data_IF_423700614779
#
_entry.id   IF_423700614779
#
_cell.length_a   1.000
_cell.length_b   1.000
_cell.length_c   1.000
_cell.angle_alpha   90.00
_cell.angle_beta   90.00
_cell.angle_gamma   90.00
#
_symmetry.space_group_name_H-M   'P 1'
#
loop_
_entity.id
_entity.type
_entity.pdbx_description
1 polymer ?
#
# COMPACT_ATOMS: atom_id res chain seq x y z
N UNK A 1 9.50 -7.26 -3.54
CA UNK A 1 9.65 -7.82 -2.93
C UNK A 1 9.29 -9.41 -2.64
N UNK A 2 9.13 -10.49 -2.86
CA UNK A 2 8.63 -11.72 -2.81
C UNK A 2 7.80 -12.05 -1.29
N UNK A 3 6.52 -12.42 -1.61
CA UNK A 3 6.02 -12.24 -0.02
C UNK A 3 5.05 -14.35 -0.29
N UNK A 4 5.36 -14.51 0.73
CA UNK A 4 5.08 -15.97 0.88
C UNK A 4 4.14 -16.24 2.35
N UNK A 5 2.88 -16.93 1.46
CA UNK A 5 1.56 -17.64 2.35
C UNK A 5 1.92 -18.49 3.39
N UNK A 6 2.33 -18.37 4.57
CA UNK A 6 2.16 -19.27 5.66
C UNK A 6 0.75 -19.90 6.42
N UNK A 7 -0.26 -19.53 6.20
CA UNK A 7 -1.51 -20.04 6.45
C UNK A 7 -2.67 -19.33 6.27
N UNK A 8 -3.81 -19.78 6.17
CA UNK A 8 -5.13 -19.30 5.75
C UNK A 8 -5.82 -18.98 7.63
N UNK A 9 -6.86 -18.04 6.85
CA UNK A 9 -7.29 -17.23 8.15
C UNK A 9 -8.84 -17.13 7.67
N UNK A 10 -10.11 -17.91 7.97
CA UNK A 10 -11.38 -17.26 7.07
C UNK A 10 -11.56 -17.37 5.74
N UNK A 11 -10.38 -18.07 5.09
CA UNK A 11 -10.28 -18.50 3.67
C UNK A 11 -9.12 -16.41 2.74
N UNK A 12 -8.89 -15.93 4.43
CA UNK A 12 -7.65 -14.88 3.83
C UNK A 12 -6.47 -15.15 4.12
N UNK A 13 -5.83 -15.46 2.63
CA UNK A 13 -4.36 -15.87 2.82
C UNK A 13 -3.59 -14.67 3.82
N UNK A 14 -2.94 -15.04 4.58
CA UNK A 14 -1.20 -14.68 5.58
C UNK A 14 -0.54 -14.92 5.03
N UNK A 15 0.46 -13.84 4.38
CA UNK A 15 1.34 -13.86 4.08
C UNK A 15 2.54 -13.20 4.73
N UNK A 16 3.97 -13.78 4.72
CA UNK A 16 4.92 -12.83 5.12
C UNK A 16 5.89 -12.32 4.42
N UNK A 17 6.69 -10.79 4.47
CA UNK A 17 7.15 -10.56 3.03
C UNK A 17 8.73 -10.70 3.55
N UNK A 18 9.58 -10.44 2.46
CA UNK A 18 11.13 -11.04 3.15
C UNK A 18 11.46 -10.01 3.49
N UNK A 19 11.01 -8.97 3.59
CA UNK A 19 11.75 -8.05 4.78
C UNK A 19 11.52 -8.32 5.98
N UNK A 20 10.34 -8.69 6.55
CA UNK A 20 10.03 -9.34 7.72
C UNK A 20 10.87 -10.29 8.10
N UNK A 21 11.19 -11.10 7.22
CA UNK A 21 11.88 -12.52 7.55
C UNK A 21 13.49 -12.03 8.22
N UNK A 22 14.12 -10.89 6.74
CA UNK A 22 15.31 -10.27 7.25
C UNK A 22 15.11 -9.42 9.14
N UNK A 23 14.15 -8.61 8.67
CA UNK A 23 14.01 -7.22 10.10
C UNK A 23 13.81 -8.12 11.53
N UNK A 24 13.22 -9.51 11.68
CA UNK A 24 12.69 -10.26 12.90
C UNK A 24 13.89 -10.47 13.91
N UNK A 25 15.13 -10.85 13.19
CA UNK A 25 16.59 -11.17 13.98
C UNK A 25 16.60 -10.14 14.26
N UNK A 26 16.89 -8.06 13.44
CA UNK A 26 17.31 -7.60 13.75
C UNK A 26 16.52 -7.01 15.36
N UNK A 27 15.26 -6.99 14.91
CA UNK A 27 14.23 -6.41 15.71
C UNK A 27 14.45 -7.27 17.25
N UNK A 28 14.25 -8.56 17.34
CA UNK A 28 14.46 -9.49 18.60
C UNK A 28 15.97 -9.21 19.27
N UNK A 29 16.80 -8.72 18.23
CA UNK A 29 18.36 -8.42 19.09
C UNK A 29 17.95 -7.13 19.84
N UNK A 30 17.25 -6.24 19.23
CA UNK A 30 17.07 -4.68 19.48
C UNK A 30 16.22 -4.83 20.75
N UNK A 31 15.15 -5.50 20.98
CA UNK A 31 14.14 -5.79 21.92
C UNK A 31 15.14 -6.48 23.62
N UNK A 32 15.62 -7.49 22.84
CA UNK A 32 16.88 -8.02 23.92
C UNK A 32 17.95 -7.72 24.17
N UNK A 33 18.30 -6.33 23.97
CA UNK A 33 19.60 -5.71 24.29
C UNK A 33 19.41 -5.37 25.81
N UNK A 34 20.22 -5.28 26.91
CA UNK A 34 20.01 -5.06 27.81
C UNK A 34 19.48 -3.37 28.11
N UNK A 35 19.72 -3.02 27.77
CA UNK A 35 18.86 -1.23 27.87
C UNK A 35 18.26 -1.21 27.50
N UNK A 36 17.68 -1.79 26.77
CA UNK A 36 16.21 -1.52 25.97
C UNK A 36 15.48 -2.69 26.96
N UNK A 37 15.88 -3.64 27.59
CA UNK A 37 15.03 -4.81 28.53
C UNK A 37 14.48 -4.20 29.94
N UNK A 38 15.97 -3.11 30.29
CA UNK A 38 15.89 -2.38 31.43
C UNK A 38 14.79 -1.40 31.45
N UNK A 39 15.11 -0.67 30.10
CA UNK A 39 13.96 0.66 29.71
C UNK A 39 12.63 0.40 29.71
N UNK A 40 12.27 -1.09 29.06
CA UNK A 40 10.71 -1.92 29.19
C UNK A 40 10.17 -2.07 30.43
N UNK A 41 11.23 -2.78 31.02
CA UNK A 41 10.90 -3.07 32.78
C UNK A 41 10.33 -1.86 33.65
N UNK A 42 10.97 -0.88 33.40
CA UNK A 42 10.75 0.09 34.47
C UNK A 42 9.43 0.69 33.70
N UNK A 43 8.71 0.51 32.66
CA UNK A 43 7.45 1.18 31.78
C UNK A 43 6.62 0.11 31.98
N UNK A 44 7.05 -0.95 32.62
CA UNK A 44 6.08 -2.34 32.87
C UNK A 44 5.54 -2.20 34.16
N UNK A 45 6.79 -2.19 35.25
CA UNK A 45 6.67 -1.55 36.57
C UNK A 45 6.40 -0.69 36.64
N UNK A 46 6.66 0.41 35.90
CA UNK A 46 5.34 1.86 36.04
C UNK A 46 3.70 1.75 35.93
N UNK A 47 3.15 0.82 35.05
CA UNK A 47 1.84 0.77 35.22
C UNK A 47 1.22 -0.74 35.08
N UNK A 48 1.87 -1.98 35.59
CA UNK A 48 1.62 -2.70 36.50
C UNK A 48 1.82 -2.94 37.96
N UNK A 49 2.56 -2.10 38.46
CA UNK A 49 3.49 -2.08 39.74
C UNK A 49 3.94 -3.56 39.95
N UNK A 50 4.64 -4.17 38.87
CA UNK A 50 5.17 -5.58 39.31
C UNK A 50 6.63 -5.40 38.44
N UNK A 51 7.74 -5.37 39.26
CA UNK A 51 9.08 -5.26 39.11
C UNK A 51 9.67 -6.41 38.96
N UNK A 52 11.22 -5.70 38.21
CA UNK A 52 11.77 -7.67 37.32
C UNK A 52 13.23 -7.38 37.99
N UNK A 53 13.57 -8.99 38.34
CA UNK A 53 15.07 -8.38 38.51
C UNK A 53 15.79 -8.92 37.51
N UNK A 54 16.44 -7.21 37.01
CA UNK A 54 16.95 -7.28 35.31
C UNK A 54 18.90 -8.16 35.80
N UNK A 55 19.20 -8.49 37.14
CA UNK A 55 20.44 -9.68 36.78
C UNK A 55 19.13 -10.72 36.15
N UNK A 56 18.22 -11.48 36.60
CA UNK A 56 17.94 -12.63 36.00
C UNK A 56 17.78 -12.47 34.30
N UNK A 57 16.69 -11.50 33.99
CA UNK A 57 16.72 -10.97 32.26
C UNK A 57 17.54 -10.68 31.62
N UNK A 58 18.92 -9.86 31.95
CA UNK A 58 19.93 -9.81 31.31
C UNK A 58 21.17 -11.55 31.38
N UNK A 59 20.62 -12.55 31.99
CA UNK A 59 21.90 -13.18 32.27
C UNK A 59 21.36 -14.19 30.93
N UNK A 60 22.67 -15.06 30.49
CA UNK A 60 22.84 -16.04 29.62
C UNK A 60 22.27 -15.78 28.17
N UNK A 61 21.39 -16.64 28.11
CA UNK A 61 20.57 -16.74 26.94
C UNK A 61 19.06 -16.35 27.36
N UNK A 62 18.69 -15.81 28.04
CA UNK A 62 17.41 -15.08 28.36
C UNK A 62 17.11 -14.05 27.94
N UNK A 63 17.93 -12.57 27.40
CA UNK A 63 17.67 -11.81 26.17
C UNK A 63 17.44 -12.13 25.09
N UNK A 64 18.00 -13.16 24.51
CA UNK A 64 17.73 -13.28 23.18
C UNK A 64 16.04 -13.84 23.32
N UNK A 65 15.81 -14.92 23.94
CA UNK A 65 14.69 -15.33 24.37
C UNK A 65 13.28 -14.41 24.39
N UNK A 66 14.18 -13.92 25.27
CA UNK A 66 12.92 -12.35 25.17
C UNK A 66 12.79 -11.67 24.68
N UNK A 67 13.60 -11.23 23.42
CA UNK A 67 13.65 -10.49 22.05
C UNK A 67 12.99 -10.62 21.05
N UNK A 68 12.99 -12.35 21.07
CA UNK A 68 12.49 -13.26 19.99
C UNK A 68 10.97 -13.31 20.54
N UNK A 69 10.44 -14.13 21.28
CA UNK A 69 9.38 -14.04 21.83
C UNK A 69 8.75 -13.00 21.94
N UNK A 70 8.98 -11.56 22.09
CA UNK A 70 8.58 -10.03 21.83
C UNK A 70 8.32 -9.91 20.93
N UNK A 71 9.78 -9.85 19.90
CA UNK A 71 9.42 -9.56 18.47
C UNK A 71 8.07 -10.52 17.61
N UNK A 72 8.40 -11.42 17.76
CA UNK A 72 7.27 -12.72 17.26
C UNK A 72 6.13 -11.80 17.88
N UNK A 73 5.82 -12.34 19.33
CA UNK A 73 4.32 -11.46 19.65
C UNK A 73 3.86 -10.61 19.33
N UNK A 74 4.51 -9.78 18.67
CA UNK A 74 4.69 -8.45 18.35
C UNK A 74 3.72 -8.11 16.82
N UNK A 75 4.25 -9.05 16.34
CA UNK A 75 3.92 -9.25 14.78
C UNK A 75 2.69 -10.23 14.74
N UNK A 76 2.42 -10.79 16.12
CA UNK A 76 0.94 -11.90 16.03
C UNK A 76 0.38 -10.98 16.48
N UNK A 77 0.39 -9.50 16.99
CA UNK A 77 -0.52 -8.76 17.77
C UNK A 77 -0.91 -7.54 16.55
N UNK A 78 -0.01 -7.66 15.65
CA UNK A 78 -0.29 -7.24 14.83
C UNK A 78 -1.10 -7.66 13.42
N UNK A 79 -0.98 -9.06 13.20
CA UNK A 79 -1.98 -9.91 12.85
C UNK A 79 -3.38 -9.73 13.49
N UNK A 80 -3.85 -9.96 14.70
CA UNK A 80 -4.59 -9.58 15.40
C UNK A 80 -5.56 -8.31 15.01
N UNK A 81 -4.79 -7.21 14.52
CA UNK A 81 -5.29 -5.78 14.75
C UNK A 81 -5.39 -6.07 13.34
N UNK A 82 -4.76 -6.37 12.18
CA UNK A 82 -5.62 -7.08 11.07
C UNK A 82 -6.48 -7.40 10.69
N UNK A 83 -6.48 -8.40 11.33
CA UNK A 83 -7.91 -9.69 11.32
C UNK A 83 -8.85 -8.96 12.16
N UNK A 84 -8.82 -7.87 13.01
CA UNK A 84 -9.82 -7.15 13.51
C UNK A 84 -10.85 -6.14 12.42
N UNK A 85 -10.01 -5.55 11.43
CA UNK A 85 -10.14 -5.05 10.46
C UNK A 85 -10.91 -5.57 9.93
N UNK A 86 -10.42 -7.27 9.08
CA UNK A 86 -10.70 -8.01 8.00
C UNK A 86 -11.52 -8.31 8.92
N UNK A 87 -12.39 -8.86 9.85
CA UNK A 87 -13.38 -9.30 10.51
C UNK A 87 -14.68 -8.42 10.54
N UNK A 88 -14.53 -7.28 10.24
CA UNK A 88 -15.68 -5.85 10.34
C UNK A 88 -15.79 -5.73 8.78
N UNK A 89 -14.93 -6.10 7.75
CA UNK A 89 -15.35 -6.12 6.10
C UNK A 89 -15.53 -7.08 5.65
N UNK A 90 -15.46 -8.69 6.63
CA UNK A 90 -16.17 -9.71 5.45
C UNK A 90 -17.81 -9.65 6.30
N UNK A 91 -17.87 -8.88 7.60
CA UNK A 91 -19.47 -8.57 7.88
C UNK A 91 -20.46 -7.39 6.94
N UNK A 92 -19.44 -6.77 6.34
CA UNK A 92 -19.91 -6.21 4.82
C UNK A 92 -19.77 -6.44 3.23
N UNK A 93 -19.56 -7.87 3.81
CA UNK A 93 -19.55 -8.49 2.42
C UNK A 93 -18.38 -8.02 1.31
N UNK A 94 -17.23 -7.19 1.98
CA UNK A 94 -16.06 -6.92 1.22
C UNK A 94 -14.86 -7.97 1.22
N UNK A 95 -14.47 -8.96 0.53
CA UNK A 95 -13.39 -9.36 0.30
C UNK A 95 -12.30 -8.72 0.26
N UNK A 96 -11.66 -9.28 1.04
CA UNK A 96 -10.20 -9.12 1.21
C UNK A 96 -9.03 -10.54 0.90
N UNK A 97 -8.35 -9.94 0.12
CA UNK A 97 -7.41 -10.66 -1.17
C UNK A 97 -6.39 -11.50 -0.29
N UNK A 98 -5.65 -10.55 0.64
CA UNK A 98 -4.39 -11.06 1.53
C UNK A 98 -4.33 -10.21 2.51
N UNK A 99 -3.64 -10.52 3.81
CA UNK A 99 -3.11 -10.00 4.67
C UNK A 99 -1.49 -10.00 4.72
N UNK A 100 -0.56 -8.99 4.62
CA UNK A 100 0.45 -9.24 4.19
C UNK A 100 1.32 -8.24 5.62
N UNK A 101 1.99 -9.34 6.00
CA UNK A 101 3.15 -8.79 7.39
C UNK A 101 4.41 -8.60 6.40
N UNK A 102 4.96 -7.08 7.22
CA UNK A 102 6.12 -6.56 6.48
C UNK A 102 6.92 -5.73 7.34
N UNK A 103 7.88 -4.89 7.35
CA UNK A 103 9.10 -4.40 8.40
C UNK A 103 8.35 -3.42 9.05
N UNK A 104 7.09 -2.54 8.14
CA UNK A 104 6.48 -1.83 8.73
C UNK A 104 5.03 -1.75 9.62
N UNK A 105 4.77 -3.01 9.37
CA UNK A 105 3.31 -3.56 9.72
C UNK A 105 3.13 -4.61 9.05
N UNK A 106 1.77 -4.91 9.41
CA UNK A 106 0.78 -5.51 8.30
C UNK A 106 -0.46 -4.25 7.18
N UNK A 107 -0.76 -5.16 6.23
CA UNK A 107 -1.41 -4.91 4.98
C UNK A 107 -2.21 -5.38 4.41
N UNK A 108 -3.25 -5.37 5.24
CA UNK A 108 -4.97 -6.18 4.42
C UNK A 108 -5.00 -5.72 3.12
N UNK A 109 -5.04 -6.57 2.05
CA UNK A 109 -5.57 -5.89 0.84
C UNK A 109 -7.17 -6.28 0.43
N UNK A 110 -8.10 -5.05 0.64
CA UNK A 110 -9.11 -5.35 0.44
C UNK A 110 -9.68 -5.75 -1.11
N UNK A 111 -10.59 -6.28 -1.47
CA UNK A 111 -11.14 -6.30 -2.99
C UNK A 111 -11.72 -4.42 -3.54
N UNK A 112 -11.79 -3.92 -2.51
CA UNK A 112 -12.65 -2.98 -3.01
C UNK A 112 -12.58 -2.16 -1.68
N UNK A 113 -12.15 -0.77 -1.35
CA UNK A 113 -12.47 0.66 -0.38
C UNK A 113 -13.72 0.83 -0.30
N UNK A 114 -14.73 0.86 1.00
CA UNK A 114 -15.57 1.38 0.95
C UNK A 114 -16.00 2.78 1.09
N UNK A 115 -17.43 3.27 0.36
CA UNK A 115 -17.11 5.02 -0.02
C UNK A 115 -17.58 5.68 1.28
N UNK A 116 -18.68 4.57 2.20
CA UNK A 116 -19.59 4.55 2.38
C UNK A 116 -19.32 4.85 3.77
N UNK A 117 -19.52 6.14 5.09
CA UNK A 117 -19.11 6.82 6.16
C UNK A 117 -18.90 5.56 7.23
N UNK A 118 -19.60 4.87 6.86
CA UNK A 118 -20.64 4.12 8.57
C UNK A 118 -20.14 2.95 8.38
N UNK A 119 -19.50 2.27 7.21
CA UNK A 119 -18.85 0.71 6.69
C UNK A 119 -17.38 1.08 7.38
N UNK A 120 -16.33 2.16 6.62
CA UNK A 120 -15.85 2.75 6.50
C UNK A 120 -14.72 2.78 8.04
N UNK A 121 -15.96 3.52 8.99
CA UNK A 121 -15.53 3.72 9.96
C UNK A 121 -15.20 2.74 11.14
N UNK A 122 -16.54 1.68 11.06
CA UNK A 122 -16.79 0.32 11.81
C UNK A 122 -15.40 -0.34 11.36
N UNK A 123 -14.97 -0.48 10.04
CA UNK A 123 -13.66 -1.43 9.95
C UNK A 123 -12.54 -0.76 10.32
N UNK A 124 -12.21 0.44 10.30
CA UNK A 124 -10.86 1.31 10.77
C UNK A 124 -11.18 1.40 12.41
N UNK A 125 -12.00 1.65 13.00
CA UNK A 125 -11.99 1.20 14.43
C UNK A 125 -11.64 -0.20 14.50
N UNK A 126 -11.81 -1.22 14.12
CA UNK A 126 -11.91 -2.35 14.70
C UNK A 126 -10.57 -2.75 14.83
N UNK A 127 -9.44 -2.72 14.15
CA UNK A 127 -7.63 -2.87 14.82
C UNK A 127 -7.73 -2.39 15.72
N UNK A 128 -7.81 -1.23 16.13
CA UNK A 128 -7.56 -0.26 17.13
C UNK A 128 -8.01 -1.10 18.43
N UNK A 129 -9.50 -1.78 18.66
CA UNK A 129 -9.88 -2.38 19.30
C UNK A 129 -10.03 -3.41 19.81
N UNK A 130 -9.27 -4.24 18.98
CA UNK A 130 -8.49 -5.44 18.82
C UNK A 130 -7.21 -5.43 19.68
N UNK A 131 -6.50 -4.21 19.15
CA UNK A 131 -5.23 -4.06 19.72
C UNK A 131 -5.16 -3.92 21.03
N UNK A 132 -6.63 -2.87 21.64
CA UNK A 132 -6.66 -2.66 23.14
C UNK A 132 -7.10 -4.04 23.87
N UNK A 133 -7.75 -4.75 23.48
CA UNK A 133 -8.03 -6.17 23.94
C UNK A 133 -6.86 -6.63 24.04
N UNK A 134 -5.97 -6.88 22.72
CA UNK A 134 -5.02 -7.69 23.04
C UNK A 134 -4.16 -7.60 24.46
N UNK A 135 -4.44 -6.23 24.84
CA UNK A 135 -2.96 -5.04 25.29
C UNK A 135 -3.87 -5.88 26.95
N UNK A 136 -5.49 -5.81 26.91
CA UNK A 136 -5.64 -5.88 28.20
C UNK A 136 -5.58 -6.79 28.84
N UNK A 137 -5.61 -7.99 27.73
CA UNK A 137 -5.49 -9.83 28.33
C UNK A 137 -3.86 -10.31 28.39
N UNK A 138 -3.03 -9.59 27.60
CA UNK A 138 -1.61 -9.33 27.91
C UNK A 138 -1.42 -8.48 29.72
N UNK A 139 -2.24 -7.35 29.95
CA UNK A 139 -1.95 -6.52 31.29
C UNK A 139 -1.89 -7.86 32.36
N UNK A 140 -3.73 -8.23 31.64
CA UNK A 140 -4.12 -9.52 32.97
C UNK A 140 -2.80 -10.43 33.12
N UNK A 141 -2.72 -10.80 32.05
CA UNK A 141 -1.66 -12.27 31.83
C UNK A 141 -0.44 -11.57 32.77
N UNK A 142 -0.12 -10.66 32.95
CA UNK A 142 1.18 -10.21 33.56
C UNK A 142 1.00 -9.43 34.95
N UNK A 143 -0.12 -9.55 35.63
CA UNK A 143 -0.42 -9.50 36.25
C UNK A 143 -0.37 -10.89 37.43
N UNK A 144 -0.70 -11.42 36.54
CA UNK A 144 -1.39 -13.16 37.35
C UNK A 144 -0.55 -13.96 37.02
N UNK A 145 0.76 -14.02 36.22
CA UNK A 145 1.88 -15.00 36.01
C UNK A 145 2.88 -14.87 37.26
N UNK A 146 3.37 -15.46 37.76
CA UNK A 146 4.30 -15.52 38.62
C UNK A 146 5.13 -15.22 38.35
N UNK A 147 5.83 -14.88 39.78
CA UNK A 147 7.69 -14.41 39.21
C UNK A 147 8.39 -15.08 38.80
N UNK A 148 8.27 -16.42 39.17
CA UNK A 148 9.37 -17.69 39.33
C UNK A 148 9.79 -17.61 37.25
N UNK A 149 8.33 -16.99 36.65
CA UNK A 149 8.87 -17.13 34.96
C UNK A 149 8.92 -15.62 34.64
N UNK A 150 10.29 -14.83 35.08
CA UNK A 150 9.88 -13.62 34.75
C UNK A 150 9.96 -13.27 33.59
N UNK A 151 10.62 -14.11 32.67
CA UNK A 151 10.43 -14.50 30.88
C UNK A 151 8.98 -13.87 30.22
N UNK A 152 7.72 -15.07 30.50
CA UNK A 152 6.63 -14.41 30.68
C UNK A 152 6.00 -13.55 30.96
N UNK A 153 6.15 -13.18 31.95
CA UNK A 153 5.51 -11.50 32.12
C UNK A 153 6.41 -11.03 31.50
N UNK A 154 7.69 -10.95 31.83
CA UNK A 154 7.92 -9.31 30.58
C UNK A 154 7.44 -9.33 29.03
N UNK A 155 7.44 -10.58 29.00
CA UNK A 155 6.97 -10.64 27.45
C UNK A 155 5.18 -10.34 27.27
N UNK A 156 4.49 -10.43 28.15
CA UNK A 156 3.47 -10.19 28.62
C UNK A 156 3.05 -8.79 28.77
N UNK A 157 3.82 -8.31 29.19
CA UNK A 157 3.60 -6.52 29.87
C UNK A 157 4.20 -5.94 28.83
N UNK A 158 5.11 -6.17 28.31
CA UNK A 158 5.83 -5.74 27.28
C UNK A 158 4.72 -5.94 25.53
N UNK A 159 3.94 -7.24 25.32
CA UNK A 159 2.55 -6.93 24.78
C UNK A 159 1.87 -6.25 24.74
N UNK A 160 1.29 -5.93 26.33
CA UNK A 160 0.46 -4.83 26.68
C UNK A 160 0.69 -3.48 26.20
N UNK A 161 1.79 -2.98 26.59
CA UNK A 161 2.44 -1.86 26.62
C UNK A 161 2.56 -1.30 24.93
N UNK A 162 2.89 -2.13 24.18
CA UNK A 162 3.02 -2.36 22.53
C UNK A 162 1.64 -2.50 22.03
N UNK A 163 0.69 -2.70 22.50
CA UNK A 163 -0.49 -2.87 21.82
C UNK A 163 -1.20 -1.48 22.09
N UNK A 164 -0.68 -1.21 23.31
CA UNK A 164 -1.85 0.33 23.64
C UNK A 164 -1.07 1.30 22.48
N UNK A 165 0.05 0.90 22.37
CA UNK A 165 0.99 2.10 21.78
C UNK A 165 0.71 2.16 20.35
N UNK A 166 0.79 0.91 19.66
CA UNK A 166 -0.25 0.15 18.42
C UNK A 166 -1.52 0.67 18.18
N UNK A 167 -2.30 0.49 19.24
CA UNK A 167 -3.76 1.32 18.99
C UNK A 167 -3.59 2.84 19.04
N UNK A 168 -2.91 3.45 20.06
CA UNK A 168 -2.96 4.82 20.33
C UNK A 168 -2.33 5.55 18.77
N UNK A 169 -0.70 5.14 18.43
CA UNK A 169 -0.35 5.44 16.99
C UNK A 169 -1.40 5.25 16.08
N UNK A 170 -2.19 4.53 15.50
CA UNK A 170 -3.02 3.76 14.47
C UNK A 170 -4.43 4.98 14.91
N UNK A 171 -4.49 5.28 16.21
CA UNK A 171 -5.67 6.19 16.44
C UNK A 171 -5.60 7.97 15.84
N UNK A 172 -4.32 7.86 16.02
CA UNK A 172 -3.59 9.47 14.98
C UNK A 172 -4.24 9.74 13.92
N UNK A 173 -5.25 11.14 13.61
CA UNK A 173 -5.72 11.52 12.56
C UNK A 173 -4.94 12.08 11.32
N UNK A 174 -4.29 10.77 10.74
CA UNK A 174 -3.56 10.71 9.80
C UNK A 174 -3.21 9.71 9.05
N UNK A 175 -3.01 10.05 7.80
CA UNK A 175 -2.98 8.33 6.98
C UNK A 175 -0.79 8.38 7.03
N UNK A 176 -0.97 6.68 6.98
CA UNK A 176 -1.65 5.78 6.15
C UNK A 176 -2.62 5.13 7.80
N UNK A 177 -2.39 5.68 8.39
CA UNK A 177 -2.85 5.26 9.76
C UNK A 177 -4.91 5.09 10.16
N UNK A 178 -5.11 4.22 10.52
CA UNK A 178 -6.59 4.27 10.66
C UNK A 178 -7.34 5.55 11.21
N UNK A 179 -6.69 6.48 12.21
CA UNK A 179 -7.26 7.30 12.67
C UNK A 179 -7.75 8.41 11.35
N UNK A 180 -6.94 8.53 10.50
CA UNK A 180 -6.66 8.97 9.36
C UNK A 180 -7.99 8.89 8.47
N UNK A 181 -8.54 7.48 8.35
CA UNK A 181 -9.45 6.71 7.89
C UNK A 181 -10.87 6.82 8.82
N UNK A 182 -10.28 7.02 9.91
CA UNK A 182 -11.81 7.18 10.72
C UNK A 182 -11.88 8.89 10.74
N UNK A 183 -11.17 9.90 11.14
CA UNK A 183 -11.22 11.23 10.28
C UNK A 183 -11.85 11.44 9.60
N UNK A 184 -11.68 10.97 8.64
CA UNK A 184 -12.09 10.73 6.88
C UNK A 184 -13.10 10.78 6.94
N UNK A 185 -14.28 9.30 7.48
CA UNK A 185 -15.11 8.68 7.22
C UNK A 185 -16.23 9.52 8.20
N UNK A 186 -15.65 10.21 9.40
CA UNK A 186 -16.61 11.23 9.98
C UNK A 186 -16.82 12.68 8.97
N UNK A 187 -15.51 12.86 8.58
CA UNK A 187 -16.08 14.14 7.84
C UNK A 187 -17.34 13.77 6.49
N UNK A 188 -16.69 12.51 5.81
CA UNK A 188 -17.46 12.15 5.13
C UNK A 188 -19.10 12.07 5.06
N UNK A 189 -19.90 11.90 6.54
CA UNK A 189 -20.93 12.68 7.09
C UNK A 189 -21.33 13.66 6.46
N UNK A 190 -20.91 14.68 5.86
CA UNK A 190 -21.67 15.73 6.02
C UNK A 190 -20.61 16.48 4.60
N UNK A 191 -19.94 15.69 3.92
CA UNK A 191 -18.93 16.61 2.74
C UNK A 191 -18.74 15.43 1.91
N UNK A 192 -18.36 15.66 0.67
CA UNK A 192 -18.06 14.67 -0.09
C UNK A 192 -16.60 13.64 -0.03
N UNK A 193 -17.11 12.69 -0.69
CA UNK A 193 -15.70 12.08 -0.33
C UNK A 193 -14.55 12.42 -0.52
N UNK A 194 -14.18 12.54 -1.89
CA UNK A 194 -13.00 13.57 -2.12
C UNK A 194 -12.65 14.71 -1.10
N UNK A 195 -13.89 15.61 -0.88
CA UNK A 195 -13.18 16.26 -0.05
C UNK A 195 -12.58 16.36 1.33
N UNK A 196 -13.52 14.75 2.30
CA UNK A 196 -12.93 14.42 3.22
C UNK A 196 -11.63 14.00 3.48
N UNK A 197 -11.26 13.16 2.04
CA UNK A 197 -10.06 12.63 1.99
C UNK A 197 -9.13 13.55 2.00
N UNK A 198 -9.14 15.10 0.87
CA UNK A 198 -7.98 15.87 0.82
C UNK A 198 -7.69 16.94 2.45
N UNK A 199 -8.86 16.74 2.82
CA UNK A 199 -9.27 17.40 4.74
C UNK A 199 -8.29 16.79 5.32
N UNK A 200 -8.71 15.50 5.46
CA UNK A 200 -7.71 14.09 6.46
C UNK A 200 -6.11 13.96 5.71
N UNK A 201 -5.98 13.97 4.37
CA UNK A 201 -4.24 14.13 3.71
C UNK A 201 -3.97 15.50 4.29
N UNK A 202 -4.26 16.43 4.36
CA UNK A 202 -3.73 17.87 4.91
C UNK A 202 -3.43 17.76 6.06
N UNK A 203 -4.36 16.90 7.14
CA UNK A 203 -4.10 16.93 8.73
C UNK A 203 -2.53 16.00 8.72
N UNK A 204 -2.53 14.65 7.80
CA UNK A 204 -1.47 13.83 8.14
C UNK A 204 -0.49 14.35 7.48
N UNK A 205 -0.41 15.74 6.46
CA UNK A 205 0.99 16.35 6.52
C UNK A 205 2.01 17.45 7.26
N UNK A 206 0.21 17.92 8.48
CA UNK A 206 0.84 18.51 9.40
C UNK A 206 1.58 17.55 10.47
N UNK A 207 1.10 16.11 10.66
CA UNK A 207 1.59 15.09 11.29
C UNK A 207 2.93 15.03 11.26
N UNK A 208 3.51 14.50 9.99
CA UNK A 208 4.57 14.49 9.23
C UNK A 208 5.51 15.87 9.17
N UNK A 209 5.02 16.85 9.20
CA UNK A 209 6.16 17.97 9.61
C UNK A 209 6.25 18.11 11.02
N UNK A 210 5.09 17.70 11.92
CA UNK A 210 5.72 17.82 13.80
C UNK A 210 6.96 16.45 13.82
N UNK A 211 6.19 15.29 13.27
CA UNK A 211 7.25 13.97 13.52
C UNK A 211 8.41 15.05 12.69
N UNK A 212 8.68 15.76 11.52
CA UNK A 212 10.29 16.02 11.10
C UNK A 212 11.08 16.92 12.25
N UNK A 213 10.30 17.98 12.90
CA UNK A 213 10.34 18.87 14.02
C UNK A 213 10.93 18.54 15.11
N UNK A 214 10.08 17.11 15.37
CA UNK A 214 11.10 16.26 16.43
C UNK A 214 12.18 15.40 16.04
N UNK A 215 12.10 15.36 15.20
CA UNK A 215 13.08 14.13 14.60
C UNK A 215 14.54 15.15 14.19
N UNK A 216 14.60 15.90 13.84
CA UNK A 216 15.59 17.60 14.35
C UNK A 216 16.08 17.86 15.11
N UNK A 217 14.90 18.32 15.60
CA UNK A 217 15.41 18.44 17.29
C UNK A 217 15.91 17.78 17.91
N UNK A 218 15.28 16.38 17.89
CA UNK A 218 15.65 15.08 18.76
C UNK A 218 16.91 14.63 18.09
N UNK A 219 17.32 14.87 16.86
CA UNK A 219 18.26 13.84 16.14
C UNK A 219 17.96 12.53 16.18
N UNK A 220 16.49 12.24 16.02
CA UNK A 220 16.04 11.01 15.81
C UNK A 220 15.63 10.70 14.41
N UNK A 221 16.57 9.68 13.84
CA UNK A 221 16.24 9.77 12.55
C UNK A 221 14.99 8.39 11.88
N UNK A 222 14.99 8.06 12.95
CA UNK A 222 13.33 7.37 13.05
C UNK A 222 12.32 8.25 12.81
N UNK A 223 12.08 8.91 13.90
CA UNK A 223 11.33 10.38 13.63
C UNK A 223 11.15 11.43 12.32
N UNK A 224 12.49 10.73 11.33
CA UNK A 224 12.53 11.90 10.40
C UNK A 224 11.98 10.64 8.91
N UNK A 225 12.43 9.39 9.43
CA UNK A 225 11.86 8.48 8.53
C UNK A 225 10.37 8.32 8.52
N UNK A 226 9.75 8.09 9.94
CA UNK A 226 8.34 8.46 10.04
C UNK A 226 7.52 9.32 9.24
N UNK A 227 8.14 10.95 9.38
CA UNK A 227 8.09 11.89 8.80
C UNK A 227 7.60 11.79 7.41
N UNK A 228 8.83 10.94 6.54
CA UNK A 228 8.68 10.91 4.97
C UNK A 228 7.72 10.11 4.97
N UNK A 229 7.55 9.21 5.54
CA UNK A 229 6.45 8.23 5.45
C UNK A 229 4.98 8.44 5.52
N UNK A 230 4.36 9.22 6.74
CA UNK A 230 3.65 9.93 6.48
C UNK A 230 3.16 10.78 5.87
N UNK A 231 3.71 11.51 5.67
CA UNK A 231 3.55 12.87 3.81
C UNK A 231 3.72 11.74 2.90
N UNK A 232 4.70 11.01 2.62
CA UNK A 232 3.86 10.23 1.02
C UNK A 232 3.01 9.22 1.28
N UNK A 233 2.20 8.92 2.39
CA UNK A 233 1.13 8.25 2.25
C UNK A 233 -0.31 8.93 2.11
N UNK A 234 0.17 10.09 2.65
CA UNK A 234 -1.20 11.06 2.99
C UNK A 234 -1.14 11.58 1.62
N UNK A 235 0.24 11.91 0.63
CA UNK A 235 0.05 12.88 -0.03
C UNK A 235 -0.89 11.41 -1.50
N UNK A 236 -0.34 10.24 -1.44
CA UNK A 236 -0.20 9.05 -2.14
C UNK A 236 -2.20 8.67 -2.07
N UNK A 237 -2.78 8.72 -0.75
CA UNK A 237 -4.09 8.64 -0.87
C UNK A 237 -4.67 9.51 -1.31
N UNK A 238 -4.65 11.54 -1.23
CA UNK A 238 -5.14 12.25 -1.69
C UNK A 238 -4.99 12.03 -3.67
N UNK A 239 -4.14 11.72 -3.69
CA UNK A 239 -3.95 11.46 -5.26
C UNK A 239 -5.11 10.91 -5.94
N UNK A 240 -4.73 8.97 -5.08
CA UNK A 240 -5.66 8.17 -5.90
C UNK A 240 -7.36 8.10 -5.33
N UNK A 241 -7.58 8.94 -4.67
CA UNK A 241 -9.18 9.27 -4.70
C UNK A 241 -9.59 10.60 -5.80
N UNK A 242 -7.94 11.88 -5.82
CA UNK A 242 -8.80 12.08 -6.82
C UNK A 242 -8.60 11.87 -8.52
N UNK A 243 -7.96 10.47 -8.67
CA UNK A 243 -8.10 9.68 -9.97
C UNK A 243 -9.47 9.47 -10.18
N UNK A 244 -9.94 8.76 -8.97
CA UNK A 244 -11.31 7.64 -8.60
C UNK A 244 -12.03 8.54 -9.00
N UNK A 245 -12.53 10.02 -8.49
CA UNK A 245 -13.19 11.00 -8.49
C UNK A 245 -13.27 11.81 -9.78
N UNK A 246 -12.03 11.90 -10.76
CA UNK A 246 -11.65 12.16 -11.83
C UNK A 246 -12.22 11.34 -12.96
N UNK A 247 -12.26 9.66 -12.76
CA UNK A 247 -12.05 8.95 -13.73
C UNK A 247 -13.34 8.38 -13.51
N UNK A 248 -14.43 8.59 -12.26
CA UNK A 248 -15.38 8.38 -11.97
C UNK A 248 -16.96 8.04 -13.42
N UNK A 249 -16.96 6.89 -13.62
CA UNK A 249 -18.19 6.50 -14.52
C UNK A 249 -17.74 6.30 -16.34
N UNK A 250 -16.33 6.52 -16.20
CA UNK A 250 -15.72 6.64 -17.40
C UNK A 250 -15.12 5.14 -17.79
N UNK A 251 -15.59 4.26 -18.80
CA UNK A 251 -15.10 3.35 -19.56
C UNK A 251 -13.75 3.47 -20.13
N UNK A 252 -12.84 2.52 -20.40
CA UNK A 252 -11.85 2.34 -21.37
C UNK A 252 -12.05 2.64 -22.49
N UNK A 253 -13.34 2.13 -23.09
CA UNK A 253 -13.77 2.29 -24.63
C UNK A 253 -14.05 4.33 -24.86
N UNK A 254 -14.27 4.74 -23.84
CA UNK A 254 -15.04 6.20 -23.89
C UNK A 254 -13.43 6.84 -23.92
N UNK A 255 -12.33 7.04 -23.79
CA UNK A 255 -11.01 7.33 -23.96
C UNK A 255 -10.15 6.26 -24.32
N UNK A 256 -9.85 5.42 -24.89
CA UNK A 256 -9.07 5.05 -25.70
C UNK A 256 -8.61 5.50 -27.09
N UNK A 257 -7.80 5.11 -27.30
CA UNK A 257 -7.53 5.58 -28.67
C UNK A 257 -8.28 4.50 -30.08
N UNK A 258 -9.19 4.76 -30.39
CA UNK A 258 -9.36 4.02 -31.82
C UNK A 258 -8.97 3.63 -33.17
N UNK A 259 -8.73 2.69 -33.85
CA UNK A 259 -8.07 2.49 -34.97
C UNK A 259 -6.61 2.74 -35.19
N UNK A 260 -5.70 2.54 -33.73
CA UNK A 260 -4.68 2.55 -33.52
C UNK A 260 -3.82 2.36 -35.04
N UNK A 261 -2.29 3.49 -35.10
CA UNK A 261 -1.74 2.60 -36.32
C UNK A 261 -0.58 1.83 -36.11
N UNK A 262 -0.79 0.73 -37.13
CA UNK A 262 -0.03 -0.59 -37.43
C UNK A 262 1.31 -0.45 -38.12
N UNK A 263 2.70 -1.35 -38.01
CA UNK A 263 3.42 -1.33 -38.63
C UNK A 263 3.66 -3.04 -38.12
N UNK A 264 4.39 -3.19 -39.12
CA UNK A 264 4.83 -4.84 -39.36
C UNK A 264 5.93 -5.15 -37.99
N UNK A 265 6.14 -6.35 -37.78
CA UNK A 265 7.27 -6.87 -37.05
C UNK A 265 8.68 -6.74 -37.58
N UNK A 266 8.84 -6.48 -39.37
CA UNK A 266 9.76 -6.78 -39.98
C UNK A 266 10.33 -5.12 -40.34
N UNK A 267 9.48 -4.30 -40.03
CA UNK A 267 9.61 -2.29 -40.05
C UNK A 267 10.90 -1.87 -39.26
N UNK A 268 11.71 -1.30 -40.03
CA UNK A 268 13.25 -1.25 -39.11
C UNK A 268 12.90 0.03 -38.51
N UNK A 269 13.40 0.42 -37.33
CA UNK A 269 13.13 1.43 -36.03
C UNK A 269 13.24 2.68 -36.30
N UNK A 270 14.37 2.65 -37.23
CA UNK A 270 14.57 3.99 -38.64
C UNK A 270 13.71 4.68 -39.24
N UNK A 271 12.59 3.83 -39.93
CA UNK A 271 10.90 3.85 -40.52
C UNK A 271 10.06 3.87 -39.35
N UNK A 272 10.09 3.09 -38.52
CA UNK A 272 8.94 3.30 -37.17
C UNK A 272 9.29 5.03 -36.60
N UNK A 273 10.53 5.59 -36.44
CA UNK A 273 10.32 6.88 -36.46
C UNK A 273 10.31 7.72 -37.14
N UNK A 274 9.98 7.32 -38.40
CA UNK A 274 9.28 8.32 -39.56
C UNK A 274 7.81 8.07 -39.90
N UNK A 275 7.38 6.86 -39.20
CA UNK A 275 5.89 6.94 -39.52
C UNK A 275 5.73 7.33 -38.03
N UNK A 276 6.02 7.46 -37.20
CA UNK A 276 5.45 7.94 -35.84
C UNK A 276 5.27 9.70 -35.82
N UNK A 277 6.45 10.09 -37.04
CA UNK A 277 6.04 11.51 -37.04
C UNK A 277 5.40 12.12 -37.70
N UNK A 278 4.61 11.06 -38.67
CA UNK A 278 3.81 11.14 -40.13
C UNK A 278 2.39 10.77 -39.26
N UNK A 279 2.51 9.57 -38.09
CA UNK A 279 1.16 9.24 -37.70
C UNK A 279 0.42 10.57 -36.46
N UNK A 280 1.55 11.15 -36.22
CA UNK A 280 1.80 12.08 -34.56
C UNK A 280 1.56 11.17 -33.86
N UNK A 281 1.60 9.75 -33.03
CA UNK A 281 1.31 8.79 -32.02
C UNK A 281 2.87 8.45 -31.65
N UNK A 282 2.95 8.21 -31.32
CA UNK A 282 3.94 7.51 -30.10
C UNK A 282 4.19 6.45 -29.58
N UNK A 283 3.40 5.63 -29.98
CA UNK A 283 2.52 4.31 -29.98
C UNK A 283 2.19 4.05 -31.04
N UNK A 284 2.44 2.37 -31.58
CA UNK A 284 2.19 1.71 -32.55
C UNK A 284 2.00 -0.05 -32.50
N UNK A 285 0.74 -0.43 -32.93
CA UNK A 285 0.45 -1.93 -33.02
C UNK A 285 1.46 -2.59 -33.55
N UNK A 286 2.10 -3.59 -33.07
CA UNK A 286 3.17 -4.42 -33.95
C UNK A 286 1.98 -5.61 -34.43
N UNK A 287 1.79 -6.41 -35.95
CA UNK A 287 1.29 -7.00 -36.45
C UNK A 287 2.51 -8.16 -37.42
N UNK A 288 1.89 -9.43 -37.53
CA UNK A 288 3.07 -10.26 -37.77
C UNK A 288 2.49 -10.07 -39.76
N UNK A 289 2.99 -11.18 -40.50
CA UNK A 289 2.74 -11.13 -41.95
C UNK A 289 1.06 -11.80 -42.28
N UNK A 290 0.34 -12.38 -41.18
CA UNK A 290 -0.80 -12.79 -41.15
C UNK A 290 -1.92 -11.64 -41.13
N UNK A 291 -1.65 -10.61 -40.38
CA UNK A 291 -2.06 -9.72 -40.08
C UNK A 291 -2.71 -9.58 -38.83
N UNK A 292 -2.13 -10.46 -37.84
CA UNK A 292 -2.52 -10.33 -36.64
C UNK A 292 -1.30 -9.64 -35.38
N UNK A 293 -2.18 -9.20 -34.92
CA UNK A 293 -1.32 -8.23 -33.58
C UNK A 293 -0.66 -8.82 -32.60
N UNK A 294 0.51 -8.81 -32.57
CA UNK A 294 1.76 -9.11 -31.77
C UNK A 294 1.84 -8.78 -30.33
N UNK A 295 2.21 -7.40 -30.60
CA UNK A 295 2.38 -6.20 -29.42
C UNK A 295 2.21 -5.10 -29.80
N UNK A 296 2.85 -4.37 -29.49
CA UNK A 296 3.00 -3.04 -29.08
C UNK A 296 4.72 -2.15 -29.07
N UNK A 297 4.53 -1.42 -29.82
CA UNK A 297 6.12 -0.24 -29.72
C UNK A 297 5.93 0.82 -29.24
N UNK A 298 6.53 1.59 -28.26
CA UNK A 298 6.16 2.97 -28.25
C UNK A 298 7.94 3.83 -28.19
N UNK A 299 7.59 5.16 -28.23
CA UNK A 299 9.05 5.45 -28.33
C UNK A 299 9.93 5.20 -27.42
N UNK A 300 9.77 4.36 -26.23
CA UNK A 300 10.58 3.89 -25.36
C UNK A 300 11.40 3.00 -26.50
N UNK A 301 11.12 2.35 -27.26
CA UNK A 301 11.29 1.13 -27.88
C UNK A 301 12.35 1.82 -28.85
N UNK A 302 12.06 3.09 -29.57
CA UNK A 302 13.01 3.80 -30.13
C UNK A 302 14.26 4.50 -30.00
N UNK A 303 14.31 4.32 -28.43
CA UNK A 303 15.04 4.88 -27.91
C UNK A 303 16.09 4.20 -26.69
N UNK A 304 15.64 3.02 -27.20
CA UNK A 304 16.49 1.69 -26.47
C UNK A 304 17.64 1.65 -27.20
N UNK A 305 17.83 1.69 -28.67
CA UNK A 305 18.40 1.51 -29.64
C UNK A 305 19.08 2.50 -30.49
N UNK A 306 20.62 2.20 -30.48
CA UNK A 306 21.49 3.51 -30.88
C UNK A 306 21.41 3.83 -32.37
N UNK A 307 21.77 4.75 -32.26
CA UNK A 307 21.08 5.77 -34.00
C UNK A 307 22.09 4.77 -34.75
N UNK A 308 23.12 4.64 -35.26
CA UNK A 308 23.89 3.55 -35.70
C UNK A 308 23.55 2.64 -36.31
N UNK A 309 22.50 2.05 -35.26
CA UNK A 309 21.82 0.50 -35.40
C UNK A 309 20.23 0.32 -35.68
N UNK A 310 19.60 1.45 -36.24
CA UNK A 310 18.37 1.86 -36.38
C UNK A 310 18.17 1.49 -37.58
N UNK A 311 18.77 1.46 -38.61
CA UNK A 311 18.62 1.12 -40.46
C UNK A 311 18.45 -0.52 -40.36
N UNK A 312 19.67 -0.96 -39.25
CA UNK A 312 19.29 -2.34 -39.21
C UNK A 312 18.12 -3.63 -38.41
N UNK A 313 17.81 -2.61 -37.18
CA UNK A 313 17.36 -3.09 -35.96
C UNK A 313 15.84 -3.03 -36.78
N UNK A 314 14.97 -4.34 -36.42
CA UNK A 314 13.85 -4.43 -36.87
C UNK A 314 12.98 -4.46 -35.28
N UNK A 315 11.43 -3.72 -35.78
CA UNK A 315 11.03 -3.43 -34.73
C UNK A 315 10.55 -4.76 -33.83
N UNK A 316 10.26 -5.78 -34.24
CA UNK A 316 10.40 -7.26 -33.40
C UNK A 316 11.20 -7.34 -32.11
N UNK A 317 12.74 -6.47 -32.26
CA UNK A 317 13.51 -6.51 -31.13
C UNK A 317 13.38 -5.69 -30.05
N UNK A 318 12.17 -5.05 -30.06
CA UNK A 318 12.02 -3.78 -29.52
C UNK A 318 10.34 -3.47 -28.74
N UNK A 319 9.72 -4.73 -29.22
CA UNK A 319 8.08 -4.93 -29.65
C UNK A 319 8.13 -5.15 -28.01
N UNK A 320 6.80 -4.71 -27.42
CA UNK A 320 6.59 -5.36 -25.87
C UNK A 320 5.39 -5.77 -25.98
N UNK A 321 4.91 -6.86 -25.36
CA UNK A 321 3.51 -7.55 -24.94
C UNK A 321 3.16 -6.71 -23.67
N UNK A 322 1.96 -6.34 -24.28
CA UNK A 322 0.95 -5.63 -23.61
C UNK A 322 -0.41 -5.69 -22.81
N UNK A 323 -0.69 -5.75 -21.73
CA UNK A 323 -1.99 -6.73 -20.99
C UNK A 323 -3.24 -6.09 -22.22
N UNK A 324 -4.02 -6.82 -22.31
CA UNK A 324 -5.43 -6.91 -23.24
C UNK A 324 -6.56 -6.63 -22.31
N UNK A 325 -7.11 -5.65 -22.31
CA UNK A 325 -8.37 -5.14 -21.47
C UNK A 325 -9.91 -5.18 -22.22
N UNK A 326 -10.79 -4.92 -21.91
CA UNK A 326 -12.14 -4.92 -22.30
C UNK A 326 -12.60 -3.07 -22.15
N UNK A 327 -13.24 -3.20 -23.42
CA UNK A 327 -13.26 -1.50 -23.73
C UNK A 327 -15.11 -1.42 -22.75
N UNK A 328 -15.49 -2.20 -22.19
CA UNK A 328 -16.69 -1.94 -20.97
C UNK A 328 -15.93 -1.69 -19.89
N UNK A 329 -14.47 -1.75 -19.67
CA UNK A 329 -14.23 -1.90 -18.12
C UNK A 329 -13.46 -0.69 -17.29
N UNK A 330 -14.13 0.03 -16.13
CA UNK A 330 -13.66 0.67 -15.29
C UNK A 330 -12.70 1.11 -16.09
N UNK A 331 -12.51 2.93 -15.88
CA UNK A 331 -11.06 3.25 -16.31
C UNK A 331 -10.04 3.42 -14.97
N UNK A 332 -10.51 3.66 -13.99
CA UNK A 332 -9.85 3.77 -12.89
C UNK A 332 -8.95 2.33 -12.14
N UNK A 333 -9.89 1.72 -12.22
CA UNK A 333 -9.60 0.14 -11.83
C UNK A 333 -8.72 -0.40 -12.82
N UNK A 334 -9.10 -0.20 -14.19
CA UNK A 334 -7.88 -0.48 -15.34
C UNK A 334 -6.49 0.47 -15.55
N UNK A 335 -6.46 1.66 -14.81
CA UNK A 335 -5.40 2.64 -14.66
C UNK A 335 -4.11 1.94 -13.37
N UNK A 336 -5.39 1.46 -12.27
CA UNK A 336 -4.91 0.72 -11.50
C UNK A 336 -4.26 -0.29 -11.29
N UNK A 337 -4.89 -1.53 -11.85
CA UNK A 337 -3.85 -2.54 -12.69
C UNK A 337 -2.76 -2.47 -13.52
N UNK A 338 -3.04 -1.55 -14.02
CA UNK A 338 -1.75 -1.47 -15.10
C UNK A 338 -0.35 -0.16 -14.61
N UNK A 339 -0.76 0.19 -12.99
CA UNK A 339 0.32 1.09 -12.49
C UNK A 339 0.70 0.03 -11.73
N UNK A 340 0.28 -1.36 -11.35
CA UNK A 340 0.71 -2.81 -10.55
C UNK A 340 1.31 -3.17 -11.71
N UNK A 341 1.38 -3.70 -12.61
CA UNK A 341 1.87 -4.31 -13.78
C UNK A 341 3.48 -3.68 -13.87
N UNK A 342 3.78 -1.82 -13.75
CA UNK A 342 4.32 -1.76 -14.08
C UNK A 342 4.55 -0.81 -15.44
N UNK A 343 3.25 -0.77 -15.95
CA UNK A 343 2.93 -0.10 -16.98
C UNK A 343 1.37 0.66 -16.96
N UNK A 344 1.34 2.06 -17.82
CA UNK A 344 0.34 2.50 -18.71
C UNK A 344 -0.48 1.98 -19.84
N UNK A 345 -0.10 1.07 -20.82
CA UNK A 345 -0.62 1.43 -21.59
C UNK A 345 -1.01 -0.38 -21.90
N UNK A 346 -2.53 -0.38 -22.61
CA UNK A 346 -2.98 -1.75 -22.98
C UNK A 346 -3.56 -1.71 -24.32
N UNK A 347 -3.69 -3.40 -25.04
CA UNK A 347 -4.49 -3.49 -26.21
C UNK A 347 -5.87 -3.13 -25.91
N UNK A 348 -6.81 -2.83 -26.30
CA UNK A 348 -8.17 -2.60 -25.93
C UNK A 348 -9.14 -3.89 -26.85
N UNK A 349 -10.03 -4.37 -26.23
CA UNK A 349 -10.68 -5.71 -26.90
C UNK A 349 -12.09 -5.08 -26.52
N UNK A 350 -12.85 -5.83 -27.91
CA UNK A 350 -14.37 -5.30 -27.84
C UNK A 350 -15.12 -7.05 -28.21
N UNK A 351 -15.95 -7.49 -27.25
CA UNK A 351 -16.09 -9.02 -27.32
C UNK A 351 -15.16 -10.16 -28.09
N UNK A 352 -13.57 -9.99 -27.83
CA UNK A 352 -12.41 -10.68 -28.22
C UNK A 352 -12.08 -9.97 -30.22
N UNK A 353 -12.68 -8.69 -30.52
CA UNK A 353 -11.62 -8.14 -31.33
C UNK A 353 -10.97 -6.43 -31.17
N UNK A 354 -9.79 -6.86 -31.76
CA UNK A 354 -8.74 -5.23 -31.13
C UNK A 354 -10.06 -4.02 -31.89
N UNK A 355 -10.29 -3.13 -30.83
CA UNK A 355 -10.62 -1.64 -31.11
C UNK A 355 -9.95 -0.75 -30.76
N UNK A 356 -9.08 -0.98 -29.92
CA UNK A 356 -8.00 0.29 -29.83
C UNK A 356 -6.72 0.13 -28.95
N UNK A 357 -6.15 1.36 -28.71
CA UNK A 357 -5.05 0.64 -27.03
C UNK A 357 -5.47 2.32 -26.50
N UNK A 358 -5.17 1.76 -25.61
CA UNK A 358 -4.76 2.80 -23.48
C UNK A 358 -3.88 3.02 -23.43
N UNK A 359 -3.47 4.43 -23.67
CA UNK A 359 -2.15 4.76 -23.53
C UNK A 359 -1.99 6.30 -22.46
N UNK A 360 -1.45 6.30 -21.47
CA UNK A 360 -1.28 7.62 -20.46
C UNK A 360 -1.47 8.68 -21.04
N UNK A 361 -1.47 8.71 -22.09
CA UNK A 361 -1.92 10.42 -22.70
C UNK A 361 -3.49 10.53 -22.62
N UNK A 362 -4.04 8.94 -23.32
CA UNK A 362 -5.32 9.04 -23.07
C UNK A 362 -6.17 9.41 -21.74
N UNK A 363 -5.23 8.98 -20.74
CA UNK A 363 -6.21 9.42 -19.24
C UNK A 363 -5.65 10.47 -19.06
N UNK A 364 -4.45 10.91 -19.29
CA UNK A 364 -4.29 12.75 -19.16
C UNK A 364 -5.30 13.82 -20.26
N UNK A 365 -5.53 13.15 -21.20
CA UNK A 365 -6.92 13.94 -21.57
C UNK A 365 -8.12 13.83 -21.11
N UNK A 366 -7.92 12.89 -20.44
CA UNK A 366 -9.71 12.54 -19.89
C UNK A 366 -10.08 13.19 -18.75
N UNK A 367 -8.27 13.10 -18.19
CA UNK A 367 -8.35 14.08 -16.52
C UNK A 367 -8.60 15.56 -17.22
N UNK A 368 -8.07 15.96 -18.31
CA UNK A 368 -7.92 17.32 -18.28
C UNK A 368 -9.29 17.82 -18.81
N UNK A 369 -9.79 17.07 -19.49
CA UNK A 369 -11.79 17.58 -19.90
C UNK A 369 -12.52 17.41 -18.52
N UNK A 370 -12.41 16.58 -17.82
CA UNK A 370 -13.27 16.35 -16.87
C UNK A 370 -12.60 17.66 -15.70
N UNK A 371 -11.66 18.07 -15.36
CA UNK A 371 -11.53 19.42 -14.69
C UNK A 371 -11.65 20.03 -15.05
N UNK A 372 -11.65 20.25 -16.63
CA UNK A 372 -12.13 21.57 -17.05
C UNK A 372 -13.88 22.14 -16.78
N UNK A 373 -14.52 21.20 -16.97
CA UNK A 373 -15.93 20.96 -16.78
C UNK A 373 -16.61 21.06 -15.14
N UNK A 374 -15.85 20.76 -14.48
CA UNK A 374 -15.64 20.82 -12.62
C UNK A 374 -15.19 22.00 -12.23
N UNK A 375 -14.39 22.68 -12.73
CA UNK A 375 -14.03 24.12 -12.69
C UNK A 375 -14.65 25.25 -12.82
N UNK A 376 -16.00 24.92 -13.64
CA UNK A 376 -16.90 26.05 -14.46
C UNK A 376 -18.10 25.88 -13.39
N UNK A 377 -17.99 24.89 -12.87
CA UNK A 377 -19.57 24.85 -12.15
C UNK A 377 -19.37 25.32 -10.59
N UNK A 378 -18.03 25.67 -10.35
CA UNK A 378 -17.63 26.44 -9.02
C UNK A 378 -17.42 28.17 -8.79
N UNK A 379 -18.34 28.31 -10.23
CA UNK A 379 -18.19 29.81 -9.82
C UNK A 379 -19.60 30.43 -9.69
#
# INVERSE_FOLDING_TARGET
>A
MRSYTITEIWDIPIRINTSLLIFLPVLAWLIGSGQQIAFYAGIIEGFTGVGFDLAVLGAGATPWVIGIAAAVGLFVSVLFHELGHSWVALRYDIGIESITLWILGGLAALESVPKEWNREFWIAIAGPVVSVLVAAVCYAGALVVPGSIPVTRFVLGYLAFTNLLLAGFNLLPAFPMDGGRIFRALLARSRPYGTATRIAARVGVVFAFLFAIVGVVSFNIVMLLLAFFVYGAATTESRTVLLDELLEGITVGDIMTRDPPTVSVDTTIEELGSRMLRDRQTVHLVTDDAGAVVGLVSLSGLRSVRGDDRGSTRVEAVMQEVPRVDASADAFDTLATLNQAGGSTAIVEEAGELVGILTESDYAHAMTVRKGFRSGISG
#
